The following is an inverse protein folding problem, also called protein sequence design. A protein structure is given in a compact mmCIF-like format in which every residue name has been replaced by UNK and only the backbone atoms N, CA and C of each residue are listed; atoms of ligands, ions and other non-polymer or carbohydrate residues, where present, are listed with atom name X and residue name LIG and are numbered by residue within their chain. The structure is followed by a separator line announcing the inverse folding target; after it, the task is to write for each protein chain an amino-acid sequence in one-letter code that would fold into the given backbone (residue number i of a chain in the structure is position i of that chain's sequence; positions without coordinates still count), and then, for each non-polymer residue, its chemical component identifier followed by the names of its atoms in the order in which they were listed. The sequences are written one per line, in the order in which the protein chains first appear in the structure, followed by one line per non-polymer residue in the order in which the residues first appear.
data_IF_953592964463
#
_entry.id   IF_953592964463
#
_cell.length_a   1.000
_cell.length_b   1.000
_cell.length_c   1.000
_cell.angle_alpha   90.00
_cell.angle_beta   90.00
_cell.angle_gamma   90.00
#
_symmetry.space_group_name_H-M   'P 1'
#
loop_
_entity.id
_entity.type
_entity.pdbx_description
1 polymer ?
#
# COMPACT_ATOMS: atom_id res chain seq x y z
N UNK A 1 18.57 -22.70 -7.74
CA UNK A 1 17.87 -23.08 -7.49
C UNK A 1 16.96 -21.78 -6.57
N UNK A 2 18.04 -21.17 -5.96
CA UNK A 2 17.13 -19.97 -4.84
C UNK A 2 16.97 -19.26 -6.03
N UNK A 3 17.40 -18.90 -6.90
CA UNK A 3 17.54 -17.61 -7.93
C UNK A 3 16.39 -17.68 -8.87
N UNK A 4 15.35 -19.14 -9.18
CA UNK A 4 14.27 -19.55 -9.30
C UNK A 4 13.26 -18.40 -8.89
N UNK A 5 13.31 -19.62 -7.66
CA UNK A 5 12.08 -18.82 -6.70
C UNK A 5 11.97 -17.02 -6.66
N UNK A 6 13.07 -16.90 -6.63
CA UNK A 6 13.32 -15.04 -6.98
C UNK A 6 12.37 -14.45 -7.88
N UNK A 7 12.62 -14.95 -8.87
CA UNK A 7 12.42 -14.42 -10.30
C UNK A 7 10.72 -14.57 -10.57
N UNK A 8 10.34 -15.86 -9.93
CA UNK A 8 9.06 -16.31 -9.85
C UNK A 8 8.52 -15.06 -9.23
N UNK A 9 8.93 -14.72 -7.99
CA UNK A 9 8.45 -13.88 -7.37
C UNK A 9 8.23 -12.40 -8.00
N UNK A 10 9.21 -12.03 -8.10
CA UNK A 10 9.46 -10.80 -9.53
C UNK A 10 8.39 -10.89 -10.66
N UNK A 11 7.71 -11.93 -11.11
CA UNK A 11 7.12 -12.00 -12.12
C UNK A 11 5.33 -11.61 -11.77
N UNK A 12 5.11 -12.21 -10.50
CA UNK A 12 3.94 -12.18 -9.67
C UNK A 12 3.48 -10.81 -9.54
N UNK A 13 4.60 -10.23 -8.93
CA UNK A 13 4.79 -8.33 -8.69
C UNK A 13 4.86 -7.92 -9.82
N UNK A 14 5.19 -8.48 -11.03
CA UNK A 14 4.99 -7.48 -12.08
C UNK A 14 3.61 -7.64 -12.90
N UNK A 15 2.97 -8.72 -12.64
CA UNK A 15 1.35 -9.16 -12.62
C UNK A 15 0.44 -7.77 -11.40
N UNK A 16 0.88 -7.70 -10.93
CA UNK A 16 0.03 -6.65 -9.96
C UNK A 16 0.12 -5.50 -10.00
N UNK A 17 1.38 -5.38 -10.58
CA UNK A 17 1.82 -3.54 -10.86
C UNK A 17 0.40 -3.37 -12.36
N UNK A 18 0.44 -4.23 -13.57
CA UNK A 18 -0.60 -4.22 -14.30
C UNK A 18 -1.29 -3.82 -14.55
N UNK A 19 -2.34 -4.39 -12.77
CA UNK A 19 -3.97 -4.81 -12.62
C UNK A 19 -3.90 -2.70 -12.24
N UNK A 20 -3.05 -2.43 -10.85
CA UNK A 20 -2.88 -1.38 -10.49
C UNK A 20 -3.07 -0.18 -11.75
N UNK A 21 -2.10 -0.38 -13.03
CA UNK A 21 -2.11 0.58 -14.05
C UNK A 21 -3.76 0.25 -14.94
N UNK A 22 -4.15 -0.59 -14.79
CA UNK A 22 -5.59 -0.40 -15.39
C UNK A 22 -6.28 0.13 -14.41
N UNK A 23 -6.74 0.15 -13.42
CA UNK A 23 -7.73 1.16 -12.41
C UNK A 23 -7.54 2.43 -12.47
N UNK A 24 -6.40 3.18 -12.58
CA UNK A 24 -5.63 3.90 -12.93
C UNK A 24 -6.62 4.80 -14.06
N UNK A 25 -6.56 4.53 -15.09
CA UNK A 25 -7.69 4.49 -16.50
C UNK A 25 -8.83 5.06 -15.83
N UNK A 26 -9.63 4.88 -15.69
CA UNK A 26 -11.30 4.85 -14.83
C UNK A 26 -11.38 5.58 -14.54
N UNK A 27 -10.76 6.94 -13.76
CA UNK A 27 -10.88 8.24 -12.93
C UNK A 27 -12.01 8.21 -11.99
N UNK A 28 -12.50 7.36 -11.45
CA UNK A 28 -13.60 7.47 -10.62
C UNK A 28 -13.67 9.03 -9.39
N UNK A 29 -14.94 9.41 -9.44
CA UNK A 29 -14.93 10.56 -8.48
C UNK A 29 -15.87 10.29 -7.11
N UNK A 30 -15.84 10.84 -6.47
CA UNK A 30 -16.78 10.96 -5.30
C UNK A 30 -16.89 9.61 -4.59
N UNK A 31 -17.26 8.93 -4.50
CA UNK A 31 -17.67 7.70 -3.42
C UNK A 31 -16.60 6.31 -3.97
N UNK A 32 -16.68 6.58 -5.41
CA UNK A 32 -16.28 5.37 -6.12
C UNK A 32 -14.58 6.04 -6.11
N UNK A 33 -14.07 7.12 -6.30
CA UNK A 33 -12.82 7.19 -6.08
C UNK A 33 -12.10 6.98 -4.39
N UNK A 34 -13.07 7.18 -4.00
CA UNK A 34 -12.57 6.73 -1.93
C UNK A 34 -12.34 5.55 -1.93
N UNK A 35 -13.29 4.49 -2.55
CA UNK A 35 -13.55 3.05 -2.20
C UNK A 35 -12.30 2.10 -3.29
N UNK A 36 -11.67 3.00 -4.28
CA UNK A 36 -11.13 2.49 -4.89
C UNK A 36 -9.76 2.79 -4.28
N UNK A 37 -9.51 4.05 -3.36
CA UNK A 37 -8.44 4.57 -3.00
C UNK A 37 -8.10 3.29 -1.85
N UNK A 38 -9.15 3.00 -1.10
CA UNK A 38 -8.74 2.27 0.00
C UNK A 38 -8.48 0.69 -0.31
N UNK A 39 -9.10 0.38 -1.17
CA UNK A 39 -8.56 -1.00 -2.25
C UNK A 39 -7.02 -0.82 -2.83
N UNK A 40 -6.84 0.14 -3.33
CA UNK A 40 -5.49 0.75 -4.25
C UNK A 40 -4.67 0.90 -2.80
N UNK A 41 -4.73 1.50 -1.85
CA UNK A 41 -4.16 1.50 -0.47
C UNK A 41 -3.54 0.50 0.16
N UNK A 42 -4.25 -0.65 0.17
CA UNK A 42 -4.65 -1.67 1.20
C UNK A 42 -3.66 -2.73 0.03
N UNK A 43 -4.22 -2.92 -1.06
CA UNK A 43 -3.75 -3.83 -1.92
C UNK A 43 -1.89 -3.45 -1.81
N UNK A 44 -1.63 -2.29 -2.03
CA UNK A 44 -0.46 -1.85 -2.11
C UNK A 44 0.54 -1.69 -0.90
N UNK A 45 0.04 -1.98 0.48
CA UNK A 45 0.73 -2.11 1.58
C UNK A 45 1.21 -3.58 1.68
N UNK A 46 0.15 -4.41 1.08
CA UNK A 46 0.37 -6.20 1.50
C UNK A 46 1.31 -6.32 0.30
N UNK A 47 0.95 -6.07 -0.93
CA UNK A 47 2.28 -5.67 -2.12
C UNK A 47 3.74 -5.64 -1.48
N UNK A 48 3.45 -4.49 -1.05
CA UNK A 48 5.29 -3.96 -0.13
C UNK A 48 5.65 -5.08 0.67
N UNK A 49 4.47 -5.58 1.90
CA UNK A 49 4.79 -6.34 2.85
C UNK A 49 5.81 -8.09 1.98
N UNK A 50 5.33 -8.43 0.72
CA UNK A 50 5.61 -9.22 0.29
C UNK A 50 6.50 -8.69 -0.20
N UNK A 51 6.93 -7.82 -0.93
CA UNK A 51 8.23 -7.42 -1.74
C UNK A 51 9.55 -7.75 -0.94
N UNK A 52 9.46 -7.13 0.36
CA UNK A 52 10.12 -6.83 1.30
C UNK A 52 10.70 -8.12 1.96
N UNK A 53 9.72 -8.85 2.49
CA UNK A 53 9.71 -10.74 2.46
C UNK A 53 10.61 -11.36 1.14
N UNK A 54 10.45 -10.77 -0.26
CA UNK A 54 11.00 -11.79 -0.84
C UNK A 54 12.72 -11.02 -1.60
N UNK A 55 12.89 -9.81 -0.13
CA UNK A 55 14.37 -9.27 -0.77
C UNK A 55 14.15 -8.29 -1.93
N UNK A 56 13.25 -7.46 -1.96
CA UNK A 56 13.36 -6.57 -3.55
C UNK A 56 12.90 -5.33 -2.82
N UNK A 57 14.01 -4.80 -2.07
CA UNK A 57 13.34 -3.59 -1.33
C UNK A 57 13.34 -2.29 -2.38
N UNK A 58 14.23 -2.32 -3.64
CA UNK A 58 13.75 -1.77 -4.88
C UNK A 58 12.45 -1.50 -4.84
N UNK A 59 11.17 -2.38 -5.38
CA UNK A 59 9.82 -2.55 -6.04
C UNK A 59 9.04 -2.16 -4.40
N UNK A 60 9.38 -2.51 -3.29
CA UNK A 60 8.60 -2.33 -1.76
C UNK A 60 8.99 -0.85 -1.95
N UNK A 61 9.70 -0.08 -1.60
CA UNK A 61 9.99 1.42 -1.96
C UNK A 61 8.86 1.98 -2.48
N UNK A 62 8.78 1.07 -4.09
CA UNK A 62 7.95 2.27 -5.26
C UNK A 62 6.65 1.91 -4.64
N UNK A 63 6.50 0.85 -4.14
CA UNK A 63 4.87 0.23 -3.76
C UNK A 63 4.22 0.78 -2.79
N UNK A 64 5.26 1.37 -1.53
CA UNK A 64 4.98 1.95 -0.81
C UNK A 64 4.74 3.42 -1.24
N UNK A 65 5.12 3.99 -1.99
CA UNK A 65 4.75 5.30 -2.67
C UNK A 65 3.82 5.48 -3.11
N UNK A 66 3.24 4.33 -4.07
CA UNK A 66 2.36 4.10 -4.66
C UNK A 66 1.33 4.16 -4.08
N UNK A 67 1.36 3.27 -2.92
CA UNK A 67 0.28 3.41 -1.34
C UNK A 67 -0.29 4.34 -0.85
N UNK A 68 1.12 5.38 -0.59
CA UNK A 68 0.62 6.45 -0.50
C UNK A 68 -0.18 7.64 -0.66
N UNK A 69 0.23 7.57 -2.12
CA UNK A 69 -0.45 8.55 -3.22
C UNK A 69 -2.01 8.12 -3.03
N UNK A 70 -2.38 6.54 -2.90
CA UNK A 70 -3.51 6.70 -3.49
C UNK A 70 -4.20 6.68 -1.92
N UNK A 71 -3.79 7.10 -0.73
CA UNK A 71 -3.99 7.14 0.53
C UNK A 71 -4.48 8.54 0.42
N UNK A 72 -4.10 9.61 -0.39
CA UNK A 72 -4.74 10.94 -0.44
C UNK A 72 -6.30 11.11 -0.99
N UNK A 73 -6.16 9.96 -1.69
CA UNK A 73 -8.20 10.03 -2.12
C UNK A 73 -8.77 9.61 -1.10
N UNK A 74 -8.09 8.86 -0.17
CA UNK A 74 -9.11 7.94 1.05
C UNK A 74 -9.86 9.47 1.78
N UNK A 75 -10.65 9.83 1.35
CA UNK A 75 -11.18 10.92 1.96
C UNK A 75 -12.55 10.69 2.53
N UNK A 76 -12.27 10.58 4.22
CA UNK A 76 -13.69 10.48 4.69
C UNK A 76 -13.07 10.95 5.98
N UNK A 77 -14.58 12.34 6.31
CA UNK A 77 -13.86 13.00 7.29
C UNK A 77 -13.72 12.18 9.15
N UNK A 78 -14.40 11.16 9.13
CA UNK A 78 -14.26 10.64 10.58
C UNK A 78 -13.09 10.29 10.61
N UNK A 79 -11.96 9.85 9.67
CA UNK A 79 -10.96 9.18 10.06
C UNK A 79 -9.54 10.39 9.39
N UNK A 80 -10.12 11.18 9.19
CA UNK A 80 -9.40 12.30 8.04
C UNK A 80 -7.93 11.84 9.30
N UNK A 81 -7.39 12.78 10.58
CA UNK A 81 -6.45 12.18 11.26
C UNK A 81 -5.73 10.99 11.44
N UNK A 82 -6.84 10.08 11.53
CA UNK A 82 -6.25 8.82 11.35
C UNK A 82 -5.78 8.21 9.85
N UNK A 83 -5.79 9.02 8.54
CA UNK A 83 -5.58 8.73 7.69
C UNK A 83 -4.09 9.24 7.18
N UNK A 84 -3.56 10.34 8.25
CA UNK A 84 -2.87 11.74 7.98
C UNK A 84 -1.86 11.00 8.94
N UNK A 85 -2.03 9.95 9.81
CA UNK A 85 -1.05 9.12 10.52
C UNK A 85 -0.65 7.93 9.83
N UNK A 86 -1.75 7.55 9.59
CA UNK A 86 -1.24 6.42 8.51
C UNK A 86 -0.59 6.82 7.49
N UNK A 87 -0.67 8.05 6.57
CA UNK A 87 0.31 8.32 5.63
C UNK A 87 1.36 7.98 6.09
N UNK A 88 1.76 9.20 7.20
CA UNK A 88 2.99 9.57 7.88
C UNK A 88 3.88 7.76 8.02
N UNK A 89 2.86 7.28 8.73
CA UNK A 89 3.62 5.62 8.86
C UNK A 89 4.12 4.98 7.63
N UNK A 90 3.41 5.15 6.34
CA UNK A 90 3.78 4.74 5.31
C UNK A 90 5.16 5.86 4.86
N UNK A 91 5.11 6.27 5.05
CA UNK A 91 6.64 7.30 4.17
C UNK A 91 7.14 7.03 5.23
N UNK A 92 7.47 6.61 6.70
CA UNK A 92 8.30 6.30 7.23
C UNK A 92 9.15 5.51 6.45
N UNK A 93 8.15 4.24 6.38
CA UNK A 93 8.39 2.51 5.77
C UNK A 93 9.04 2.78 4.93
N UNK A 94 8.75 3.58 4.15
CA UNK A 94 9.30 3.95 2.95
C UNK A 94 10.97 4.09 3.49
N UNK A 95 11.17 5.22 4.01
CA UNK A 95 12.46 5.42 4.49
C UNK A 95 13.55 4.77 4.61
N UNK A 96 12.81 3.79 5.95
CA UNK A 96 13.35 2.47 6.54
C UNK A 96 13.76 1.64 5.18
N UNK A 97 12.92 1.31 4.06
CA UNK A 97 13.69 0.58 2.92
C UNK A 97 14.47 0.91 2.28
N UNK A 98 14.48 2.19 2.13
CA UNK A 98 16.07 2.76 1.65
C UNK A 98 16.83 2.65 2.47
N UNK A 99 16.83 2.85 3.47
CA UNK A 99 17.49 2.43 4.53
C UNK A 99 18.28 0.88 4.49
N UNK A 100 17.77 0.23 4.00
CA UNK A 100 17.79 -1.38 3.93
C UNK A 100 17.59 -1.55 5.32
N UNK A 101 16.68 -1.08 6.02
CA UNK A 101 16.09 -2.01 7.28
C UNK A 101 14.61 -2.45 6.81
N UNK A 102 14.54 -3.67 6.54
CA UNK A 102 13.29 -4.70 6.46
C UNK A 102 12.66 -4.71 7.48
N UNK A 103 12.83 -4.96 8.76
CA UNK A 103 12.30 -5.35 10.09
C UNK A 103 11.76 -4.10 10.42
N UNK A 104 11.98 -2.61 10.65
CA UNK A 104 11.43 -1.58 10.23
C UNK A 104 10.64 -1.22 9.57
N UNK A 105 10.14 -1.51 8.39
CA UNK A 105 9.95 -1.68 7.15
C UNK A 105 8.34 -2.33 7.35
N UNK A 106 8.79 -3.56 7.64
CA UNK A 106 7.46 -4.36 7.87
C UNK A 106 6.63 -4.07 9.08
N UNK A 107 7.61 -3.49 10.24
CA UNK A 107 6.73 -3.09 11.44
C UNK A 107 5.79 -1.98 10.67
N UNK A 108 6.42 -1.14 10.38
CA UNK A 108 5.57 0.16 9.96
C UNK A 108 4.27 -0.01 9.25
N UNK A 109 4.85 -1.16 8.18
CA UNK A 109 3.62 -1.38 7.18
C UNK A 109 2.37 -2.33 7.40
N UNK A 110 2.99 -2.98 8.67
CA UNK A 110 1.55 -3.92 9.76
C UNK A 110 0.88 -2.78 10.37
N UNK A 111 1.51 -1.60 10.58
CA UNK A 111 1.11 -0.39 11.48
C UNK A 111 -0.17 0.03 10.74
N UNK A 112 0.87 0.42 9.91
CA UNK A 112 -0.37 0.92 8.66
C UNK A 112 -1.49 0.51 7.77
N UNK A 113 -1.12 -0.75 7.73
CA UNK A 113 -2.45 -2.02 7.22
C UNK A 113 -3.61 -1.94 8.35
N UNK A 114 -2.70 -1.74 9.58
CA UNK A 114 -4.02 -2.12 10.73
C UNK A 114 -4.55 -0.56 10.31
N UNK A 115 -4.12 0.30 10.28
CA UNK A 115 -5.22 1.37 10.53
C UNK A 115 -5.61 1.75 9.49
N UNK A 116 -5.20 1.69 7.87
CA UNK A 116 -5.89 1.38 6.88
C UNK A 116 -7.22 0.68 7.04
N UNK A 117 -7.03 -0.29 7.61
CA UNK A 117 -8.14 -1.32 7.69
C UNK A 117 -9.04 -1.35 9.12
N UNK A 118 -8.90 -0.49 9.66
CA UNK A 118 -10.02 0.04 10.49
C UNK A 118 -10.70 1.55 9.81
N UNK A 119 -10.34 2.06 9.21
CA UNK A 119 -10.83 2.70 8.69
C UNK A 119 -11.49 2.70 7.13
N UNK A 120 -11.71 1.61 6.62
CA UNK A 120 -12.26 0.78 5.89
C UNK A 120 -13.33 0.32 7.22
N UNK A 121 -13.27 0.02 7.96
CA UNK A 121 -14.56 -0.79 8.26
C UNK A 121 -15.20 0.23 8.61
N UNK A 122 -15.02 1.43 9.18
CA UNK A 122 -15.62 2.87 9.44
C UNK A 122 -16.39 3.42 8.07
N UNK A 123 -15.88 3.13 7.14
CA UNK A 123 -16.50 3.72 5.49
C UNK A 123 -17.53 2.49 5.15
N UNK A 124 -17.37 1.39 5.71
CA UNK A 124 -18.28 0.59 5.30
C UNK A 124 -19.42 0.82 6.20
N UNK A 125 -19.20 0.72 7.15
CA UNK A 125 -19.96 0.57 8.22
C UNK A 125 -21.46 1.92 7.91
N UNK A 126 -20.80 2.99 7.46
CA UNK A 126 -22.05 4.56 6.91
C UNK A 126 -21.88 4.26 5.58
N UNK A 127 -21.68 3.56 4.58
CA UNK A 127 -21.25 3.57 3.17
C UNK A 127 -22.23 2.69 3.16
#
# INVERSE_FOLDING_TARGET
MRSINKVLTSVLMAASMAIISTNAMAEPKGEAAVKDAIENTLSGITAAQAEIKAGDLSAASKTILEASQASKEFRFEITERQRQKATDVLKAARKSVEAGDAAAAEAGLATALHSFSEMKAKYDLTH
#
